data_IF_802038178515
#
_entry.id   IF_802038178515
#
_cell.length_a   1.000
_cell.length_b   1.000
_cell.length_c   1.000
_cell.angle_alpha   90.00
_cell.angle_beta   90.00
_cell.angle_gamma   90.00
#
_symmetry.space_group_name_H-M   'P 1'
#
loop_
_entity.id
_entity.type
_entity.pdbx_description
1 polymer ?
#
# COMPACT_ATOMS: atom_id res chain seq x y z
N UNK A 1 12.99 4.82 17.22
CA UNK A 1 12.41 3.13 16.55
C UNK A 1 13.67 2.45 16.02
N UNK A 2 14.01 3.30 15.00
CA UNK A 2 15.46 2.15 14.26
C UNK A 2 16.10 1.55 14.86
N UNK A 3 16.94 2.20 16.13
CA UNK A 3 18.26 1.80 16.52
C UNK A 3 17.54 0.62 17.61
N UNK A 4 16.17 1.52 18.07
CA UNK A 4 15.54 0.70 19.86
C UNK A 4 15.55 -0.94 18.97
N UNK A 5 14.47 -0.94 17.26
CA UNK A 5 14.11 -1.99 17.37
C UNK A 5 14.90 -3.13 16.83
N UNK A 6 16.18 -2.38 16.56
CA UNK A 6 17.57 -2.72 15.02
C UNK A 6 16.92 -3.15 13.79
N UNK A 7 16.54 -2.25 13.36
CA UNK A 7 15.54 -2.50 11.87
C UNK A 7 16.32 -1.23 10.92
N UNK A 8 16.67 -1.15 9.89
CA UNK A 8 17.38 -0.50 9.01
C UNK A 8 16.27 1.09 7.90
N UNK A 9 14.62 0.23 8.42
CA UNK A 9 13.85 0.56 7.56
C UNK A 9 12.51 0.96 8.43
N UNK A 10 11.94 1.90 8.68
CA UNK A 10 10.41 2.30 9.31
C UNK A 10 9.40 2.60 7.81
N UNK A 11 7.96 1.74 8.02
CA UNK A 11 7.28 2.42 7.02
C UNK A 11 6.32 3.36 7.84
N UNK A 12 6.17 4.58 7.15
CA UNK A 12 5.66 5.74 7.37
C UNK A 12 3.96 5.21 6.44
N UNK A 13 2.59 5.00 7.34
CA UNK A 13 1.58 4.42 6.85
C UNK A 13 0.20 5.28 7.24
N UNK A 14 -0.08 5.95 6.25
CA UNK A 14 -1.40 7.14 6.98
C UNK A 14 -2.61 6.08 6.33
N UNK A 15 -3.35 5.75 7.36
CA UNK A 15 -4.81 4.28 7.16
C UNK A 15 -5.83 5.64 7.02
N UNK A 16 -7.23 5.10 6.59
CA UNK A 16 -8.47 6.26 6.98
C UNK A 16 -8.78 6.51 8.02
N UNK A 17 -9.91 6.37 7.96
CA UNK A 17 -11.28 6.62 9.18
C UNK A 17 -11.90 5.53 10.20
N UNK A 18 -10.66 4.99 10.37
CA UNK A 18 -10.86 4.12 11.41
C UNK A 18 -11.34 4.25 13.18
N UNK A 19 -10.08 5.71 12.88
CA UNK A 19 -10.51 6.77 14.08
C UNK A 19 -11.11 8.18 13.25
N UNK A 20 -11.65 8.78 13.88
CA UNK A 20 -12.02 10.44 13.95
C UNK A 20 -10.60 11.31 14.07
N UNK A 21 -9.63 11.22 13.21
CA UNK A 21 -8.48 12.06 13.18
C UNK A 21 -7.30 11.40 12.33
N UNK A 22 -7.07 12.25 12.17
CA UNK A 22 -5.84 12.11 10.85
C UNK A 22 -4.81 11.46 11.54
N UNK A 23 -3.65 10.57 11.26
CA UNK A 23 -2.89 9.54 12.37
C UNK A 23 -2.12 8.90 11.02
N UNK A 24 -0.67 8.52 11.56
CA UNK A 24 -0.05 8.42 10.80
C UNK A 24 0.44 6.72 11.88
N UNK A 25 0.86 5.53 11.41
CA UNK A 25 1.25 4.48 11.76
C UNK A 25 2.62 4.24 11.29
N UNK A 26 3.88 4.00 12.38
CA UNK A 26 5.05 3.74 11.84
C UNK A 26 5.23 2.49 12.16
N UNK A 27 5.48 1.50 11.52
CA UNK A 27 5.95 0.17 11.20
C UNK A 27 7.20 -0.31 11.04
N UNK A 28 7.93 -1.13 11.99
CA UNK A 28 9.62 -1.00 11.77
C UNK A 28 9.56 -2.90 10.73
N UNK A 29 10.02 -2.39 9.78
CA UNK A 29 10.77 -3.51 8.67
C UNK A 29 11.82 -4.15 9.34
N UNK A 30 11.51 -5.64 9.90
CA UNK A 30 12.13 -6.75 10.22
C UNK A 30 12.69 -7.22 8.76
N UNK A 31 14.02 -8.00 8.60
CA UNK A 31 13.64 -9.08 7.54
C UNK A 31 14.68 -7.74 6.27
N UNK A 32 14.60 -6.55 6.37
CA UNK A 32 15.07 -5.63 4.98
C UNK A 32 17.10 -5.50 5.70
N UNK A 33 17.29 -5.46 4.81
CA UNK A 33 18.81 -5.02 4.64
C UNK A 33 18.86 -3.71 4.16
N UNK A 34 20.26 -3.39 4.12
CA UNK A 34 20.78 -1.69 3.97
C UNK A 34 20.27 -1.81 2.71
N UNK A 35 21.09 -2.29 1.88
CA UNK A 35 20.97 -2.48 0.44
C UNK A 35 19.61 -2.15 0.31
N UNK A 36 18.72 -1.82 -0.84
CA UNK A 36 17.78 -2.22 -1.21
C UNK A 36 17.67 -3.55 -2.24
N UNK A 37 16.63 -4.55 -2.19
CA UNK A 37 16.76 -5.52 -3.14
C UNK A 37 15.21 -5.32 -3.17
N UNK A 38 14.31 -5.70 -4.20
CA UNK A 38 12.79 -5.86 -4.18
C UNK A 38 12.48 -6.87 -3.61
N UNK A 39 11.39 -6.75 -3.10
CA UNK A 39 10.64 -8.22 -2.06
C UNK A 39 8.67 -8.11 -2.78
N UNK A 40 8.88 -9.37 -3.85
CA UNK A 40 7.35 -9.29 -4.25
C UNK A 40 6.54 -10.72 -4.14
N UNK A 41 5.58 -10.61 -3.44
CA UNK A 41 4.96 -11.50 -3.05
C UNK A 41 4.97 -12.27 -4.16
N UNK A 42 4.26 -13.57 -4.44
CA UNK A 42 4.51 -14.59 -5.56
C UNK A 42 2.93 -14.44 -6.20
N UNK A 43 1.92 -14.57 -5.14
CA UNK A 43 0.51 -14.09 -5.62
C UNK A 43 0.58 -12.93 -5.79
N UNK A 44 -0.99 -12.54 -6.81
CA UNK A 44 -1.54 -11.00 -6.79
C UNK A 44 -3.17 -11.76 -5.95
N UNK A 45 -3.55 -10.54 -5.75
CA UNK A 45 -4.70 -10.39 -4.77
C UNK A 45 -5.73 -9.34 -5.09
N UNK A 46 -6.42 -9.34 -5.20
CA UNK A 46 -7.39 -8.46 -5.54
C UNK A 46 -8.48 -8.07 -4.12
N UNK A 47 -9.07 -7.25 -4.01
CA UNK A 47 -9.93 -8.00 -2.74
C UNK A 47 -11.36 -6.58 -3.08
N UNK A 48 -12.73 -6.81 -3.96
CA UNK A 48 -13.83 -6.42 -3.71
C UNK A 48 -13.68 -5.26 -2.70
N UNK A 49 -13.59 -5.71 -1.42
CA UNK A 49 -14.50 -4.84 -0.34
C UNK A 49 -13.12 -4.91 0.82
N UNK A 50 -12.92 -3.94 1.86
CA UNK A 50 -11.61 -4.04 2.50
C UNK A 50 -12.07 -5.18 4.07
N UNK A 51 -10.77 -5.88 3.40
CA UNK A 51 -10.69 -7.17 4.24
C UNK A 51 -10.20 -6.93 5.98
N UNK A 52 -9.91 -5.66 6.30
CA UNK A 52 -9.88 -5.22 7.37
C UNK A 52 -8.39 -5.05 7.72
N UNK A 53 -7.16 -5.35 6.81
CA UNK A 53 -6.19 -4.75 6.61
C UNK A 53 -5.67 -4.22 5.06
N UNK A 54 -4.77 -3.99 5.71
CA UNK A 54 -3.89 -3.66 3.99
C UNK A 54 -2.29 -4.13 4.12
N UNK A 55 -1.87 -4.38 2.94
CA UNK A 55 -1.00 -5.25 2.68
C UNK A 55 -0.29 -4.53 1.56
N UNK A 56 0.62 -5.43 1.61
CA UNK A 56 2.02 -4.56 0.42
C UNK A 56 2.12 -5.85 -1.21
N UNK A 57 1.41 -6.90 -0.88
CA UNK A 57 1.06 -7.60 -2.12
C UNK A 57 0.51 -6.79 -3.37
N UNK A 58 0.88 -7.14 -4.51
CA UNK A 58 0.20 -7.03 -5.99
C UNK A 58 -1.08 -7.21 -6.06
N UNK A 59 -1.63 -5.88 -6.98
CA UNK A 59 -2.62 -6.32 -7.28
C UNK A 59 -2.74 -7.06 -9.02
N UNK A 60 -3.65 -7.81 -9.08
CA UNK A 60 -3.68 -8.10 -11.09
C UNK A 60 -4.01 -6.68 -12.36
N UNK A 61 -3.03 -6.72 -12.95
CA UNK A 61 -3.18 -5.85 -13.97
C UNK A 61 -4.94 -5.22 -14.18
N UNK A 62 -5.46 -4.31 -13.85
CA UNK A 62 -6.98 -3.76 -14.29
C UNK A 62 -6.48 -3.82 -15.72
N UNK A 63 -8.00 -4.20 -16.27
CA UNK A 63 -7.88 -3.91 -18.10
C UNK A 63 -8.05 -2.30 -18.84
N UNK A 64 -7.47 -2.62 -19.31
CA UNK A 64 -6.63 -1.23 -20.07
C UNK A 64 -8.03 -0.22 -21.25
N UNK A 65 -8.98 -0.91 -20.96
CA UNK A 65 -9.88 -0.32 -21.80
C UNK A 65 -10.87 0.41 -20.63
N UNK A 66 -11.07 0.05 -19.72
CA UNK A 66 -11.43 0.42 -18.25
C UNK A 66 -11.24 1.18 -17.32
N UNK A 67 -9.75 1.25 -17.65
CA UNK A 67 -8.96 2.58 -16.80
C UNK A 67 -9.20 3.33 -18.43
N UNK A 68 -8.68 3.24 -19.46
CA UNK A 68 -9.10 4.54 -20.23
C UNK A 68 -10.37 5.08 -20.28
N UNK A 69 -11.63 4.35 -20.13
CA UNK A 69 -13.10 4.77 -19.96
C UNK A 69 -13.48 6.02 -18.64
N UNK A 70 -12.68 5.02 -17.49
CA UNK A 70 -12.48 5.67 -16.05
C UNK A 70 -12.22 7.14 -16.20
N UNK A 71 -10.50 7.13 -16.61
CA UNK A 71 -9.95 7.96 -16.87
C UNK A 71 -10.55 9.23 -17.76
N UNK A 72 -11.26 9.11 -18.93
CA UNK A 72 -12.44 9.99 -19.53
C UNK A 72 -13.19 10.60 -18.61
N UNK A 73 -14.09 9.66 -18.16
CA UNK A 73 -15.34 10.04 -16.99
C UNK A 73 -14.67 11.18 -15.88
N UNK A 74 -13.65 10.59 -15.33
CA UNK A 74 -12.87 11.63 -14.32
C UNK A 74 -12.87 13.08 -14.97
N UNK A 75 -12.02 13.10 -15.96
CA UNK A 75 -11.73 14.71 -16.94
C UNK A 75 -12.48 15.22 -17.04
N UNK A 76 -13.92 14.78 -17.25
CA UNK A 76 -15.42 15.68 -17.68
C UNK A 76 -16.28 15.75 -16.81
N UNK A 77 -15.64 15.75 -15.31
CA UNK A 77 -16.53 16.14 -14.53
C UNK A 77 -16.27 17.06 -13.47
N UNK A 78 -15.66 18.11 -14.73
CA UNK A 78 -15.24 19.65 -13.90
C UNK A 78 -16.39 20.00 -14.48
#
# INVERSE_FOLDING_TARGET
MKKGLKVNRVAMVAEGMGVNHAHIKLYPLHGIEKEFSEIWAKEKVFFDKYEGYISTQLGPQADIKELKSLAMKISLAE
#
